data_IF_981511899880
#
_entry.id   IF_981511899880
#
_cell.length_a   1.000
_cell.length_b   1.000
_cell.length_c   1.000
_cell.angle_alpha   90.00
_cell.angle_beta   90.00
_cell.angle_gamma   90.00
#
_symmetry.space_group_name_H-M   'P 1'
#
loop_
_entity.id
_entity.type
_entity.pdbx_description
1 polymer ?
#
# COMPACT_ATOMS: atom_id res chain seq x y z
N UNK A 1 -9.22 -60.26 -36.53
CA UNK A 1 -8.26 -58.71 -35.87
C UNK A 1 -8.74 -57.23 -35.83
N UNK A 2 -9.24 -57.13 -34.60
CA UNK A 2 -9.68 -56.14 -34.20
C UNK A 2 -8.65 -55.22 -34.02
N UNK A 3 -8.43 -53.98 -34.30
CA UNK A 3 -7.18 -53.00 -33.53
C UNK A 3 -7.82 -52.16 -33.10
N UNK A 4 -8.05 -52.18 -31.54
CA UNK A 4 -8.73 -50.90 -31.00
C UNK A 4 -7.43 -49.88 -30.44
N UNK A 5 -7.87 -48.87 -31.30
CA UNK A 5 -6.91 -47.31 -30.56
C UNK A 5 -7.38 -46.43 -29.83
N UNK A 6 -6.68 -46.92 -28.47
CA UNK A 6 -7.09 -46.32 -27.39
C UNK A 6 -6.64 -44.89 -27.38
N UNK A 7 -7.15 -43.41 -27.95
CA UNK A 7 -7.04 -42.25 -27.71
C UNK A 7 -6.87 -41.63 -26.35
N UNK A 8 -5.70 -41.37 -25.65
CA UNK A 8 -5.39 -41.29 -24.79
C UNK A 8 -5.58 -39.29 -24.84
N UNK A 9 -7.01 -38.83 -24.25
CA UNK A 9 -6.69 -37.39 -24.17
C UNK A 9 -6.41 -36.50 -23.00
N UNK A 10 -5.27 -36.42 -23.21
CA UNK A 10 -4.52 -35.35 -22.25
C UNK A 10 -5.27 -34.35 -21.85
N UNK A 11 -6.07 -34.18 -20.86
CA UNK A 11 -6.40 -32.95 -20.04
C UNK A 11 -5.30 -31.95 -19.26
N UNK A 12 -5.00 -30.93 -20.12
CA UNK A 12 -3.76 -30.14 -19.85
C UNK A 12 -4.43 -29.48 -18.98
N UNK A 13 -4.09 -29.44 -17.93
CA UNK A 13 -4.61 -28.64 -16.40
C UNK A 13 -3.77 -27.68 -16.20
N UNK A 14 -4.59 -26.11 -17.12
CA UNK A 14 -4.67 -25.35 -17.37
C UNK A 14 -4.41 -24.92 -15.48
N UNK A 15 -3.36 -24.29 -14.80
CA UNK A 15 -3.31 -23.91 -13.79
C UNK A 15 -3.21 -22.16 -14.15
N UNK A 16 -4.67 -21.70 -13.84
CA UNK A 16 -5.05 -20.77 -14.08
C UNK A 16 -4.05 -19.45 -12.92
N UNK A 17 -3.22 -19.15 -12.83
CA UNK A 17 -2.54 -18.25 -12.30
C UNK A 17 -3.97 -16.89 -11.97
N UNK A 18 -4.53 -17.01 -10.89
CA UNK A 18 -5.30 -15.85 -10.31
C UNK A 18 -4.38 -14.93 -9.88
N UNK A 19 -3.91 -14.10 -10.91
CA UNK A 19 -3.56 -13.08 -10.16
C UNK A 19 -4.44 -11.73 -9.42
N UNK A 20 -4.21 -12.10 -8.43
CA UNK A 20 -4.68 -11.19 -7.64
C UNK A 20 -4.82 -10.14 -7.63
N UNK A 21 -5.86 -9.30 -8.09
CA UNK A 21 -5.36 -7.92 -8.52
C UNK A 21 -5.23 -7.00 -7.36
N UNK A 22 -3.85 -6.76 -6.41
CA UNK A 22 -3.65 -6.31 -5.36
C UNK A 22 -3.96 -4.90 -5.39
N UNK A 23 -4.84 -4.01 -5.15
CA UNK A 23 -4.96 -3.22 -4.55
C UNK A 23 -3.48 -1.91 -4.81
N UNK A 24 -3.31 -1.64 -5.83
CA UNK A 24 -2.42 -0.18 -5.60
C UNK A 24 -2.84 0.82 -4.74
N UNK A 25 -1.96 0.79 -3.57
CA UNK A 25 -2.30 2.24 -2.68
C UNK A 25 -1.49 3.06 -2.91
N UNK A 26 -1.47 3.96 -3.16
CA UNK A 26 -0.75 5.40 -3.27
C UNK A 26 -1.14 6.51 -1.94
N UNK A 27 0.24 6.68 -0.92
CA UNK A 27 0.01 7.86 -0.15
C UNK A 27 0.18 9.06 -1.24
N UNK A 28 0.10 9.29 -2.75
CA UNK A 28 0.72 10.16 -2.84
C UNK A 28 1.70 11.38 -2.53
N UNK A 29 1.24 12.92 -2.42
CA UNK A 29 2.41 13.53 -1.87
C UNK A 29 2.64 12.82 -0.97
N UNK A 30 2.02 12.70 0.63
CA UNK A 30 2.17 12.30 2.21
C UNK A 30 2.87 10.93 1.86
N UNK A 31 3.23 10.20 0.77
CA UNK A 31 5.00 9.31 0.93
C UNK A 31 6.16 9.82 0.90
N UNK A 32 6.13 11.30 1.05
CA UNK A 32 7.61 11.82 1.04
C UNK A 32 8.14 12.25 2.55
N UNK A 33 6.23 12.10 3.48
CA UNK A 33 6.63 12.49 5.29
C UNK A 33 6.89 11.35 5.56
N UNK A 34 8.03 11.62 6.63
CA UNK A 34 8.13 10.97 7.84
C UNK A 34 7.48 10.82 8.74
N UNK A 35 6.66 11.99 8.84
CA UNK A 35 6.27 12.55 9.65
C UNK A 35 4.69 13.87 9.79
N UNK A 36 3.68 13.60 9.69
CA UNK A 36 2.35 14.19 9.22
C UNK A 36 1.58 14.18 10.07
N UNK A 37 1.34 15.43 11.41
CA UNK A 37 -0.13 15.38 11.64
C UNK A 37 -1.49 16.40 11.27
N UNK A 38 -2.25 16.31 11.93
CA UNK A 38 -3.29 17.23 11.84
C UNK A 38 -3.53 17.91 12.94
N UNK A 39 -2.82 17.85 14.30
CA UNK A 39 -2.80 18.84 15.03
C UNK A 39 -1.51 19.82 15.19
N UNK A 40 -0.35 18.63 15.79
CA UNK A 40 0.68 18.93 16.44
C UNK A 40 1.84 17.88 16.46
N UNK A 41 2.88 18.56 16.39
CA UNK A 41 4.51 17.54 16.62
C UNK A 41 4.85 18.09 17.31
N UNK A 42 5.02 17.04 18.09
CA UNK A 42 6.23 17.39 19.38
C UNK A 42 7.23 16.23 19.42
N UNK A 43 8.29 16.50 20.10
CA UNK A 43 9.30 15.88 19.79
C UNK A 43 10.76 16.17 21.32
N UNK A 44 10.82 14.97 21.55
CA UNK A 44 11.68 14.75 23.37
C UNK A 44 13.15 14.51 22.81
N UNK A 45 13.96 14.71 23.41
CA UNK A 45 14.98 13.66 22.88
C UNK A 45 16.07 14.14 21.29
N UNK A 46 16.83 13.19 21.28
CA UNK A 46 17.33 12.93 19.95
C UNK A 46 16.92 12.42 18.69
N UNK A 47 15.75 12.63 18.59
CA UNK A 47 14.97 12.62 17.30
C UNK A 47 15.13 12.28 16.00
N UNK A 48 15.48 11.48 15.34
CA UNK A 48 15.80 11.66 13.82
C UNK A 48 14.72 11.01 12.82
N UNK A 49 14.90 11.82 11.94
CA UNK A 49 13.67 11.83 10.57
C UNK A 49 14.39 12.06 9.44
N UNK A 50 14.33 10.93 8.97
CA UNK A 50 14.82 10.48 7.45
C UNK A 50 13.90 10.99 6.15
N UNK A 51 13.44 11.66 6.24
CA UNK A 51 12.01 12.43 5.34
C UNK A 51 11.28 13.85 5.62
N UNK A 52 9.82 13.78 5.01
CA UNK A 52 9.62 15.28 5.65
C UNK A 52 8.72 15.44 6.53
N UNK A 53 9.08 16.52 7.47
CA UNK A 53 8.30 16.81 8.69
C UNK A 53 7.05 17.66 8.00
N UNK A 54 5.46 17.08 8.45
CA UNK A 54 4.21 18.12 8.61
C UNK A 54 3.68 18.08 9.03
N UNK A 55 3.03 19.53 9.27
CA UNK A 55 1.57 19.61 9.83
C UNK A 55 0.50 20.60 9.33
N UNK A 56 -0.57 20.09 8.77
CA UNK A 56 -1.94 20.51 9.11
C UNK A 56 -3.37 20.12 9.09
N UNK A 57 -4.04 20.62 9.60
CA UNK A 57 -4.38 22.41 9.62
C UNK A 57 -3.72 23.11 10.44
N UNK A 58 -2.88 22.36 11.61
CA UNK A 58 -1.79 22.12 12.80
C UNK A 58 -1.11 23.20 12.04
N UNK A 59 0.05 24.19 13.01
CA UNK A 59 0.90 25.28 12.55
C UNK A 59 2.25 24.84 13.27
N UNK A 60 2.05 23.61 14.35
CA UNK A 60 2.80 23.74 15.57
C UNK A 60 3.60 22.69 15.49
N UNK A 61 4.79 22.47 15.52
CA UNK A 61 5.65 22.02 15.83
C UNK A 61 6.87 22.11 16.48
N UNK A 62 7.53 21.30 17.98
CA UNK A 62 7.96 21.70 18.76
C UNK A 62 8.93 20.59 18.82
N UNK A 63 10.08 20.86 19.66
CA UNK A 63 11.14 19.47 20.51
C UNK A 63 12.48 19.38 19.38
N UNK A 64 12.41 19.69 18.52
CA UNK A 64 13.63 19.54 17.30
C UNK A 64 15.23 20.31 17.45
N UNK A 65 15.36 20.77 18.73
CA UNK A 65 16.44 21.25 18.96
C UNK A 65 17.43 20.78 18.97
N UNK A 66 17.72 19.64 19.84
CA UNK A 66 18.71 18.29 19.52
C UNK A 66 18.61 17.32 18.39
N UNK A 67 17.21 16.82 18.07
CA UNK A 67 17.03 16.07 16.67
C UNK A 67 17.43 16.87 15.86
N UNK A 68 17.54 15.64 14.93
CA UNK A 68 17.57 15.96 13.44
C UNK A 68 16.26 15.55 11.99
N UNK A 69 16.49 16.85 11.17
CA UNK A 69 14.98 16.47 9.93
C UNK A 69 15.78 16.46 8.64
N UNK A 70 15.83 15.32 8.41
CA UNK A 70 16.73 14.63 6.72
C UNK A 70 15.72 15.11 5.80
N UNK A 71 15.48 16.08 6.14
CA UNK A 71 14.11 16.82 5.04
C UNK A 71 13.30 18.00 4.89
N UNK A 72 12.57 18.26 4.10
CA UNK A 72 11.73 19.43 4.75
C UNK A 72 10.71 19.87 5.60
N UNK A 73 11.00 20.42 6.50
CA UNK A 73 9.39 20.94 7.15
C UNK A 73 8.35 22.17 6.86
N UNK A 74 7.05 21.13 6.57
CA UNK A 74 6.12 21.84 6.34
C UNK A 74 5.35 22.70 7.64
N UNK A 75 4.84 23.45 8.08
CA UNK A 75 4.00 24.25 9.45
C UNK A 75 2.65 24.70 8.82
N UNK A 76 1.35 23.95 8.46
CA UNK A 76 -0.01 25.08 8.25
C UNK A 76 0.34 25.33 6.38
N UNK A 77 0.78 24.77 5.52
CA UNK A 77 1.14 24.95 4.26
C UNK A 77 0.47 24.28 3.23
N UNK A 78 0.60 24.72 2.24
CA UNK A 78 -0.17 24.12 0.97
C UNK A 78 0.14 22.71 0.75
N UNK A 79 1.38 22.47 0.73
CA UNK A 79 2.19 21.26 0.96
C UNK A 79 1.46 19.83 1.69
N UNK A 80 1.65 20.15 3.02
CA UNK A 80 1.66 19.51 4.43
C UNK A 80 0.05 19.38 4.12
N UNK A 81 -0.91 20.45 3.80
CA UNK A 81 -2.36 20.57 3.42
C UNK A 81 -3.00 19.02 2.58
N UNK A 82 -2.06 19.82 1.34
CA UNK A 82 -2.46 18.59 0.15
C UNK A 82 -2.02 17.21 0.66
N UNK A 83 -1.00 16.97 1.23
CA UNK A 83 -0.06 15.54 1.72
C UNK A 83 -1.24 15.17 2.89
N UNK A 84 -1.70 15.79 3.71
CA UNK A 84 -2.98 15.22 4.73
C UNK A 84 -4.44 14.87 3.34
N UNK A 85 -4.32 15.45 2.59
CA UNK A 85 -5.45 15.58 1.90
C UNK A 85 -5.75 13.34 1.16
N UNK A 86 -3.98 13.54 0.73
CA UNK A 86 -3.44 12.55 0.06
C UNK A 86 -3.66 11.30 0.84
N UNK A 87 -3.47 11.48 2.55
CA UNK A 87 -3.28 10.87 3.48
C UNK A 87 -4.81 10.16 3.93
N UNK A 88 -5.70 11.03 3.40
CA UNK A 88 -7.28 10.65 3.98
C UNK A 88 -7.54 10.16 2.76
N UNK A 89 -7.33 10.20 1.81
CA UNK A 89 -7.24 9.36 0.44
C UNK A 89 -7.27 7.81 0.63
N UNK A 90 -6.03 7.91 0.87
CA UNK A 90 -5.45 6.20 1.21
C UNK A 90 -6.13 5.79 2.05
N UNK A 91 -6.33 6.47 3.13
CA UNK A 91 -6.75 5.74 4.74
C UNK A 91 -8.36 5.34 4.65
N UNK A 92 -9.17 5.91 3.28
CA UNK A 92 -10.42 5.67 3.11
C UNK A 92 -10.34 4.77 2.18
N UNK A 93 -9.29 4.51 0.96
CA UNK A 93 -9.04 3.39 0.14
C UNK A 93 -8.91 2.26 1.23
N UNK A 94 -7.73 2.25 1.50
CA UNK A 94 -7.26 1.02 2.43
C UNK A 94 -8.74 0.01 3.94
N UNK A 95 -9.28 1.40 4.25
CA UNK A 95 -10.55 0.93 4.81
C UNK A 95 -11.69 0.19 3.81
N UNK A 96 -11.59 0.42 3.07
CA UNK A 96 -12.90 -0.63 1.97
C UNK A 96 -12.10 -1.43 1.37
N UNK A 97 -10.87 -2.03 1.47
CA UNK A 97 -10.19 -3.67 1.29
C UNK A 97 -10.91 -4.63 2.22
N UNK A 98 -11.22 -5.63 1.18
CA UNK A 98 -11.87 -7.03 1.58
C UNK A 98 -10.22 -7.76 2.84
N UNK A 99 -11.11 -7.90 3.42
CA UNK A 99 -10.27 -8.66 4.58
C UNK A 99 -9.74 -10.06 4.09
N UNK A 100 -9.01 -10.88 4.24
CA UNK A 100 -8.75 -12.40 4.17
C UNK A 100 -8.55 -12.78 5.04
N UNK A 101 -8.79 -12.32 6.28
CA UNK A 101 -9.19 -12.66 7.40
C UNK A 101 -9.28 -11.65 9.04
N UNK A 102 -9.90 -12.67 9.76
CA UNK A 102 -10.59 -11.51 10.95
C UNK A 102 -9.34 -12.01 12.43
N UNK A 103 -8.74 -10.91 12.98
CA UNK A 103 -7.19 -11.67 13.89
C UNK A 103 -8.15 -10.59 14.99
N UNK A 104 -9.59 -10.21 14.94
CA UNK A 104 -10.12 -9.72 16.19
C UNK A 104 -9.73 -10.50 17.36
N UNK A 105 -9.21 -9.97 18.67
CA UNK A 105 -8.88 -10.53 19.90
C UNK A 105 -7.56 -11.32 19.85
N UNK A 106 -7.04 -10.97 19.12
CA UNK A 106 -5.55 -12.56 19.11
C UNK A 106 -4.30 -10.91 19.20
N UNK A 107 -3.85 -11.53 19.73
CA UNK A 107 -2.27 -10.96 20.13
C UNK A 107 -1.51 -11.26 18.70
N UNK A 108 -1.02 -10.00 17.79
CA UNK A 108 0.35 -10.38 16.57
C UNK A 108 1.64 -10.89 16.96
N UNK A 109 2.02 -10.84 18.24
CA UNK A 109 3.46 -11.35 19.05
C UNK A 109 3.31 -13.05 18.51
N UNK A 110 4.29 -13.75 17.75
CA UNK A 110 4.52 -14.42 17.62
C UNK A 110 3.39 -15.09 16.24
N UNK A 111 2.92 -14.46 15.55
CA UNK A 111 2.75 -14.69 14.60
C UNK A 111 3.15 -14.69 13.51
N UNK A 112 3.02 -15.35 11.92
CA UNK A 112 3.97 -15.78 10.77
C UNK A 112 2.52 -14.96 9.60
N UNK A 113 2.68 -13.86 9.07
CA UNK A 113 1.43 -13.52 8.50
C UNK A 113 2.19 -13.92 6.80
N UNK A 114 1.39 -13.96 6.02
CA UNK A 114 1.54 -14.22 4.56
C UNK A 114 1.01 -12.66 3.97
N UNK A 115 1.55 -12.25 2.65
CA UNK A 115 0.81 -11.49 2.06
C UNK A 115 -1.23 -11.06 2.12
N UNK A 116 -1.12 -9.76 2.42
CA UNK A 116 -3.11 -10.17 2.67
C UNK A 116 -3.63 -8.88 3.40
N UNK A 117 -4.93 -9.06 3.50
CA UNK A 117 -5.58 -8.17 4.38
C UNK A 117 -6.11 -8.19 5.86
N UNK A 118 -6.01 -7.79 6.36
CA UNK A 118 -6.31 -8.50 8.11
C UNK A 118 -6.88 -7.63 8.85
N UNK A 119 -8.16 -7.81 9.25
CA UNK A 119 -8.72 -7.01 10.27
C UNK A 119 -9.21 -7.21 11.52
N UNK A 120 -9.26 -6.09 12.17
CA UNK A 120 -9.51 -6.10 13.76
C UNK A 120 -10.88 -5.13 13.81
N UNK A 121 -11.76 -5.88 14.48
CA UNK A 121 -12.95 -4.88 14.73
C UNK A 121 -12.99 -3.91 15.66
N UNK A 122 -11.95 -4.36 16.59
CA UNK A 122 -11.88 -3.63 18.03
C UNK A 122 -10.21 -3.10 17.61
N UNK A 123 -9.19 -3.37 18.79
CA UNK A 123 -8.39 -2.75 19.16
C UNK A 123 -7.38 -4.00 18.61
N UNK A 124 -5.67 -3.52 18.26
CA UNK A 124 -5.30 -4.42 18.17
C UNK A 124 -3.71 -4.55 18.57
N UNK A 125 -2.83 -5.21 19.68
CA UNK A 125 -1.94 -5.07 20.17
C UNK A 125 -0.50 -6.02 19.78
N UNK A 126 0.35 -5.73 19.88
CA UNK A 126 1.46 -6.42 19.53
C UNK A 126 2.70 -6.79 20.86
N UNK A 127 3.05 -7.44 21.51
CA UNK A 127 3.59 -8.24 22.42
C UNK A 127 4.50 -9.34 22.16
N UNK A 128 5.76 -8.78 21.82
CA UNK A 128 7.09 -9.30 21.19
C UNK A 128 7.19 -9.78 19.57
N UNK A 129 7.26 -10.43 18.70
CA UNK A 129 7.51 -10.34 17.27
C UNK A 129 6.23 -10.93 16.63
N UNK A 130 6.10 -9.78 15.82
CA UNK A 130 5.64 -10.39 14.36
C UNK A 130 6.56 -10.71 13.51
N UNK A 131 6.55 -11.72 12.76
CA UNK A 131 6.94 -12.04 11.53
C UNK A 131 5.85 -11.82 10.11
N UNK A 132 6.75 -11.07 9.21
CA UNK A 132 5.78 -10.58 8.06
C UNK A 132 6.59 -11.15 7.00
N UNK A 133 6.22 -12.87 6.08
CA UNK A 133 6.72 -13.14 5.19
C UNK A 133 6.37 -13.22 3.72
N UNK A 134 6.97 -12.23 2.78
CA UNK A 134 6.69 -12.05 1.84
C UNK A 134 6.60 -13.25 0.74
N UNK A 135 6.55 -14.56 1.27
CA UNK A 135 6.80 -15.54 -0.01
C UNK A 135 7.52 -15.69 -1.00
N UNK A 136 9.04 -14.93 -1.11
CA UNK A 136 10.14 -14.40 -2.19
C UNK A 136 9.36 -13.35 -3.15
N UNK A 137 8.03 -12.65 -2.77
CA UNK A 137 7.72 -11.74 -2.93
C UNK A 137 8.09 -10.19 -3.21
N UNK A 138 9.29 -9.02 -3.58
CA UNK A 138 9.27 -7.79 -2.93
C UNK A 138 8.09 -6.78 -2.83
N UNK A 139 7.55 -7.26 -3.62
CA UNK A 139 6.07 -6.33 -3.95
C UNK A 139 4.95 -6.66 -3.08
N UNK A 140 5.23 -7.73 -2.08
CA UNK A 140 4.38 -7.90 -1.11
C UNK A 140 3.24 -6.86 -0.34
N UNK A 141 2.30 -7.67 -0.02
CA UNK A 141 1.42 -6.16 0.27
C UNK A 141 0.66 -6.65 1.54
N UNK A 142 0.51 -5.76 3.01
CA UNK A 142 0.29 -6.54 4.34
C UNK A 142 -0.50 -5.16 4.59
N UNK A 143 -1.87 -5.42 4.75
CA UNK A 143 -2.58 -4.19 5.44
C UNK A 143 -3.35 -4.93 6.74
N UNK A 144 -3.26 -3.75 7.70
CA UNK A 144 -4.00 -4.29 8.80
C UNK A 144 -5.48 -3.12 9.06
N UNK A 145 -6.36 -3.46 8.84
CA UNK A 145 -7.09 -2.80 9.10
C UNK A 145 -7.61 -2.95 10.75
N UNK A 146 -7.39 -1.64 11.73
CA UNK A 146 -7.86 -1.47 12.89
C UNK A 146 -8.63 -0.63 13.15
N UNK A 147 -9.58 -1.05 14.04
CA UNK A 147 -11.01 -1.02 14.03
C UNK A 147 -10.88 0.75 15.27
N UNK A 148 -9.77 0.38 16.44
CA UNK A 148 -10.02 1.31 17.06
C UNK A 148 -8.35 1.22 17.28
N UNK A 149 -7.86 1.08 18.43
CA UNK A 149 -6.14 1.64 18.99
C UNK A 149 -5.59 0.04 18.40
N UNK A 150 -3.96 0.91 18.11
CA UNK A 150 -2.86 -0.06 17.88
C UNK A 150 -2.23 0.24 18.64
N UNK A 151 -1.26 -0.96 19.54
CA UNK A 151 -0.42 -1.13 20.70
C UNK A 151 0.23 -1.86 20.63
N UNK A 152 1.43 -1.26 21.18
CA UNK A 152 2.97 -2.30 20.98
C UNK A 152 3.54 -2.35 22.34
N UNK A 153 4.00 -3.10 23.20
CA UNK A 153 4.18 -3.33 24.35
C UNK A 153 5.95 -3.09 23.88
N UNK A 154 6.96 -2.56 25.10
CA UNK A 154 8.16 -2.60 25.04
C UNK A 154 8.86 -3.73 24.79
N UNK A 155 9.79 -2.79 23.22
CA UNK A 155 10.71 -4.18 22.61
C UNK A 155 9.95 -5.23 21.97
N UNK A 156 8.81 -4.82 21.50
CA UNK A 156 8.37 -5.41 20.24
C UNK A 156 8.70 -5.23 18.90
N UNK A 157 8.78 -6.07 18.17
CA UNK A 157 9.35 -5.98 17.13
C UNK A 157 8.24 -6.33 15.50
N UNK A 158 8.39 -5.74 14.28
CA UNK A 158 7.45 -6.28 13.32
C UNK A 158 9.00 -6.80 12.13
N UNK A 159 9.12 -7.80 12.10
CA UNK A 159 10.54 -8.42 11.11
C UNK A 159 9.83 -8.40 9.65
N UNK A 160 10.51 -8.46 8.92
CA UNK A 160 10.65 -8.41 7.74
C UNK A 160 11.31 -10.05 6.72
N UNK A 161 10.88 -10.58 6.19
CA UNK A 161 11.35 -11.87 6.04
C UNK A 161 11.00 -12.18 4.18
N UNK A 162 11.55 -13.06 3.85
CA UNK A 162 11.55 -13.81 2.60
C UNK A 162 11.14 -12.92 1.21
N UNK A 163 11.44 -11.51 1.09
CA UNK A 163 11.17 -10.32 0.77
C UNK A 163 10.04 -9.41 0.81
N UNK A 164 9.58 -9.88 1.79
CA UNK A 164 8.55 -8.19 2.69
C UNK A 164 9.81 -7.32 2.69
N UNK A 165 9.11 -5.87 2.91
CA UNK A 165 9.51 -4.62 2.37
C UNK A 165 8.96 -3.55 2.98
N UNK A 166 9.16 -2.95 3.92
CA UNK A 166 8.52 -2.05 4.88
C UNK A 166 7.80 -0.82 3.97
N UNK A 167 7.63 -0.83 2.89
CA UNK A 167 6.87 0.34 1.77
C UNK A 167 5.61 -0.95 1.40
N UNK A 168 5.78 -1.99 1.97
CA UNK A 168 4.83 -2.98 1.39
C UNK A 168 3.65 -3.10 2.51
N UNK A 169 4.02 -2.78 3.64
CA UNK A 169 3.19 -2.81 4.97
C UNK A 169 3.01 -1.59 5.28
N UNK A 170 1.10 -1.53 5.74
CA UNK A 170 0.36 -0.16 5.71
C UNK A 170 -0.35 -1.02 6.89
N UNK A 171 -0.69 0.20 8.07
CA UNK A 171 -1.49 -0.04 9.35
C UNK A 171 -2.32 1.43 9.29
N UNK A 172 -3.77 0.67 9.26
CA UNK A 172 -4.91 1.62 8.78
C UNK A 172 -5.65 1.49 10.38
N UNK A 173 -5.56 2.52 10.86
CA UNK A 173 -5.91 2.92 12.73
C UNK A 173 -7.12 3.69 13.22
N UNK A 174 -7.87 2.80 12.90
CA UNK A 174 -9.84 3.86 13.55
C UNK A 174 -9.45 4.81 14.40
N UNK A 175 -8.38 4.86 15.41
CA UNK A 175 -8.57 5.88 16.36
C UNK A 175 -6.70 6.11 16.28
N UNK A 176 -6.39 6.02 17.44
CA UNK A 176 -4.51 6.18 17.71
C UNK A 176 -3.82 5.12 17.94
N UNK A 177 -2.34 5.52 17.17
CA UNK A 177 -1.17 4.16 17.58
C UNK A 177 -0.38 4.79 19.02
N UNK A 178 0.06 3.54 19.31
CA UNK A 178 1.33 3.95 20.66
C UNK A 178 2.17 2.84 20.14
N UNK A 179 3.20 3.20 19.84
CA UNK A 179 4.75 2.18 19.94
C UNK A 179 5.55 2.37 21.33
N UNK A 180 5.44 1.14 22.19
CA UNK A 180 5.90 0.96 23.23
C UNK A 180 7.70 1.24 23.57
N UNK A 181 7.97 1.72 24.03
CA UNK A 181 9.44 2.07 24.51
C UNK A 181 10.38 0.93 23.86
N UNK A 182 11.57 1.15 23.11
CA UNK A 182 12.45 0.34 22.42
C UNK A 182 11.83 -0.54 21.03
N UNK A 183 10.99 -0.31 20.54
CA UNK A 183 9.90 -1.08 19.54
C UNK A 183 10.64 -0.75 18.32
N UNK A 184 10.70 -1.88 17.75
CA UNK A 184 11.00 -1.97 16.39
C UNK A 184 10.25 -1.71 15.52
N UNK A 185 9.29 -0.73 14.86
CA UNK A 185 7.96 -1.18 14.26
C UNK A 185 8.68 -0.90 12.14
N UNK A 186 7.99 -1.61 11.97
CA UNK A 186 7.81 -1.87 10.15
C UNK A 186 6.44 -1.57 9.48
N UNK A 187 6.19 -0.86 8.89
CA UNK A 187 5.05 -0.26 7.63
C UNK A 187 4.89 1.27 8.17
N UNK A 188 4.00 2.12 7.23
CA UNK A 188 3.28 2.86 7.00
C UNK A 188 2.52 3.21 8.48
N UNK A 189 2.24 4.13 9.05
CA UNK A 189 1.20 4.01 10.45
C UNK A 189 0.03 5.26 9.77
N UNK A 190 -0.96 5.11 9.29
CA UNK A 190 -1.90 5.68 9.68
C UNK A 190 -3.18 6.06 10.33
N UNK A 191 -3.16 6.81 11.03
CA UNK A 191 -3.95 7.09 12.53
C UNK A 191 -5.18 8.01 12.32
N UNK A 192 -6.56 7.89 12.55
CA UNK A 192 -7.53 8.68 12.21
C UNK A 192 -7.31 9.80 13.57
N UNK A 193 -6.75 9.35 14.48
CA UNK A 193 -6.25 10.37 15.70
C UNK A 193 -4.91 10.57 15.93
N UNK A 194 -4.19 10.17 17.04
CA UNK A 194 -2.95 10.57 17.49
C UNK A 194 -1.78 9.32 16.94
N UNK A 195 -0.32 9.63 16.80
CA UNK A 195 0.36 8.69 17.09
C UNK A 195 1.63 8.88 18.25
N UNK A 196 1.78 8.04 19.12
CA UNK A 196 2.93 8.74 19.59
C UNK A 196 4.10 7.63 19.83
N UNK A 197 5.18 7.75 19.38
CA UNK A 197 6.03 6.68 19.32
C UNK A 197 6.83 7.15 21.55
N UNK A 198 7.17 5.88 21.93
CA UNK A 198 7.50 6.15 23.20
C UNK A 198 8.76 5.99 22.96
N UNK A 199 10.20 6.32 24.15
CA UNK A 199 11.62 6.41 24.21
C UNK A 199 12.32 5.27 23.08
N UNK A 200 12.60 5.56 22.39
CA UNK A 200 13.35 4.57 21.86
C UNK A 200 13.14 3.94 20.28
N UNK A 201 11.38 3.95 20.54
CA UNK A 201 10.86 3.55 19.12
C UNK A 201 11.93 3.95 18.16
N UNK A 202 11.63 2.66 16.79
CA UNK A 202 11.92 2.82 15.74
C UNK A 202 11.07 2.54 14.52
N UNK A 203 11.18 3.49 13.44
CA UNK A 203 9.83 2.95 12.42
C UNK A 203 10.55 2.99 11.31
N UNK A 204 10.53 1.81 10.30
CA UNK A 204 10.80 2.07 9.13
C UNK A 204 9.72 2.22 8.30
N UNK A 205 9.20 3.30 8.03
CA UNK A 205 7.88 3.52 7.15
C UNK A 205 7.39 4.92 7.80
N UNK A 206 6.02 5.39 7.28
CA UNK A 206 6.15 6.78 8.11
C UNK A 206 4.72 6.96 9.21
N UNK A 207 4.98 7.83 9.89
CA UNK A 207 3.93 8.18 11.09
C UNK A 207 2.87 9.19 10.76
N UNK A 208 1.83 8.64 10.18
CA UNK A 208 0.87 9.89 9.58
C UNK A 208 -0.51 9.94 10.57
N UNK A 209 -1.03 11.12 11.08
CA UNK A 209 -2.01 11.07 11.68
C UNK A 209 -2.83 12.46 10.95
N UNK A 210 -4.25 11.61 10.88
CA UNK A 210 -4.95 12.70 9.85
C UNK A 210 -5.80 14.36 10.87
N UNK A 211 -6.12 14.04 11.88
CA UNK A 211 -6.77 14.92 12.81
C UNK A 211 -6.16 14.77 14.46
N UNK A 212 -5.46 14.19 14.95
CA UNK A 212 -4.74 14.29 16.04
C UNK A 212 -2.99 15.07 15.57
N UNK A 213 -2.39 14.21 17.05
CA UNK A 213 -0.62 14.89 17.00
C UNK A 213 0.25 13.81 17.33
N UNK A 214 0.98 13.85 16.69
CA UNK A 214 2.39 12.94 16.77
C UNK A 214 3.20 13.21 17.89
N UNK A 215 3.76 12.51 18.54
CA UNK A 215 4.69 12.63 19.49
C UNK A 215 5.43 11.31 19.78
N UNK A 216 6.89 12.11 20.38
CA UNK A 216 8.49 11.36 19.56
C UNK A 216 8.94 11.53 21.31
N UNK A 217 9.87 10.84 21.34
CA UNK A 217 10.88 10.49 22.17
C UNK A 217 11.90 9.97 21.58
N UNK A 218 13.47 10.36 21.45
CA UNK A 218 14.43 10.20 21.53
C UNK A 218 13.63 8.30 20.04
N UNK A 219 13.65 9.04 18.66
CA UNK A 219 13.14 8.21 17.92
C UNK A 219 13.99 8.16 16.76
N UNK A 220 14.07 7.29 15.81
CA UNK A 220 14.18 6.65 14.45
C UNK A 220 13.54 6.64 13.63
N UNK A 221 13.24 7.14 12.18
CA UNK A 221 12.09 7.42 11.94
C UNK A 221 13.00 7.73 10.00
N UNK A 222 12.77 6.30 9.80
CA UNK A 222 13.14 6.20 7.98
C UNK A 222 11.93 6.01 7.16
N UNK A 223 11.81 7.03 6.17
CA UNK A 223 10.44 6.34 5.15
C UNK A 223 10.91 5.63 4.47
N UNK A 224 10.20 4.22 4.19
CA UNK A 224 10.30 3.58 3.57
C UNK A 224 10.27 4.05 2.05
N UNK A 225 10.12 3.56 0.60
CA UNK A 225 10.33 3.83 -0.45
C UNK A 225 9.23 2.88 -0.83
N UNK A 226 7.72 2.92 -1.39
CA UNK A 226 6.74 1.90 -1.97
C UNK A 226 7.41 1.34 -2.81
N UNK A 227 7.22 -0.01 -3.18
CA UNK A 227 7.78 -0.90 -4.22
C UNK A 227 6.90 -0.56 -5.08
N UNK A 228 8.51 -0.29 -6.35
CA UNK A 228 8.15 0.31 -7.45
C UNK A 228 6.66 -0.22 -8.51
N UNK A 229 6.03 -0.29 -8.94
CA UNK A 229 4.86 -0.64 -9.36
C UNK A 229 5.73 -1.82 -10.53
N UNK A 230 5.09 -2.66 -10.95
CA UNK A 230 5.98 -3.69 -12.08
C UNK A 230 5.57 -2.99 -13.43
N UNK A 231 6.17 -1.85 -13.80
CA UNK A 231 5.78 -0.94 -15.11
C UNK A 231 6.30 -1.84 -16.51
N UNK A 232 6.85 -3.21 -16.34
CA UNK A 232 6.91 -4.06 -17.33
C UNK A 232 5.61 -4.91 -17.86
N UNK A 233 4.65 -5.47 -16.77
CA UNK A 233 3.64 -6.04 -17.10
C UNK A 233 2.63 -5.14 -17.82
N UNK A 234 2.64 -3.63 -17.42
CA UNK A 234 1.54 -2.58 -17.50
C UNK A 234 1.61 -2.53 -18.86
N UNK A 235 3.27 -2.09 -19.42
CA UNK A 235 3.23 -1.92 -20.83
C UNK A 235 3.22 -3.57 -21.94
N UNK A 236 3.26 -4.20 -21.62
CA UNK A 236 2.72 -5.83 -22.52
C UNK A 236 1.51 -6.12 -22.66
N UNK A 237 0.46 -5.23 -21.57
CA UNK A 237 -1.01 -5.94 -21.64
C UNK A 237 -1.84 -4.26 -22.55
N UNK A 238 -0.99 -3.30 -22.64
CA UNK A 238 -1.39 -1.90 -23.68
C UNK A 238 -0.80 -2.64 -25.03
N UNK A 239 -0.12 -3.16 -24.85
CA UNK A 239 0.28 -3.19 -26.63
C UNK A 239 0.08 -4.78 -27.33
N UNK A 240 -0.53 -5.16 -26.52
CA UNK A 240 -1.16 -6.82 -26.71
C UNK A 240 -2.38 -6.10 -26.97
N UNK A 241 -3.13 -5.14 -26.42
CA UNK A 241 -4.21 -4.66 -26.36
C UNK A 241 -4.78 -4.08 -27.37
N UNK A 242 -4.11 -3.12 -28.05
CA UNK A 242 -3.73 -2.51 -29.28
C UNK A 242 -3.14 -3.10 -30.68
N UNK A 243 -2.64 -4.22 -30.33
CA UNK A 243 -2.69 -4.95 -31.87
C UNK A 243 -3.49 -6.19 -31.86
N UNK A 244 -4.25 -6.64 -31.26
CA UNK A 244 -5.73 -7.17 -31.19
C UNK A 244 -6.72 -5.93 -31.73
N UNK A 245 -7.26 -4.85 -31.62
CA UNK A 245 -7.62 -3.96 -31.39
C UNK A 245 -7.28 -3.69 -33.42
N UNK A 246 -6.54 -3.60 -33.76
CA UNK A 246 -5.65 -3.04 -35.08
C UNK A 246 -5.85 -4.52 -36.27
N UNK A 247 -5.66 -5.33 -35.74
CA UNK A 247 -6.27 -6.71 -36.51
C UNK A 247 -7.72 -6.43 -37.05
N UNK A 248 -8.46 -6.38 -35.90
CA UNK A 248 -9.97 -6.08 -36.55
C UNK A 248 -10.60 -4.79 -37.17
N UNK A 249 -10.14 -3.91 -36.93
CA UNK A 249 -9.93 -2.38 -37.92
C UNK A 249 -9.65 -2.83 -39.03
N UNK A 250 -8.40 -3.37 -39.81
CA UNK A 250 -7.58 -2.96 -40.58
C UNK A 250 -8.50 -4.33 -41.52
N UNK A 251 -8.94 -5.30 -41.09
CA UNK A 251 -9.77 -6.67 -41.71
C UNK A 251 -11.50 -6.22 -42.76
N UNK A 252 -11.89 -4.57 -42.04
CA UNK A 252 -13.12 -4.27 -42.89
C UNK A 252 -12.44 -3.89 -43.69
N UNK A 253 -11.43 -2.77 -43.30
CA UNK A 253 -11.27 -1.53 -44.70
C UNK A 253 -10.88 -1.88 -45.85
N UNK A 254 -10.10 -3.25 -45.89
CA UNK A 254 -9.59 -4.18 -47.24
C UNK A 254 -10.97 -4.97 -47.80
N UNK A 255 -11.51 -5.29 -47.56
CA UNK A 255 -13.22 -5.43 -47.92
C UNK A 255 -13.49 -4.62 -48.79
N UNK A 256 -13.60 -3.23 -48.22
CA UNK A 256 -14.38 -2.42 -48.66
C UNK A 256 -13.51 -1.93 -50.27
N UNK A 257 -11.98 -1.86 -50.48
CA UNK A 257 -11.37 -1.27 -51.38
C UNK A 257 -11.67 -2.40 -52.69
N UNK A 258 -12.26 -4.05 -52.03
CA UNK A 258 -11.46 -4.77 -53.43
C UNK A 258 -13.06 -4.36 -54.12
N UNK A 259 -14.55 -4.19 -53.15
CA UNK A 259 -15.50 -3.71 -53.86
C UNK A 259 -15.68 -3.21 -54.67
N UNK A 260 -14.81 -1.93 -54.41
CA UNK A 260 -14.58 -0.78 -55.28
C UNK A 260 -14.15 -1.02 -56.54
N UNK A 261 -13.48 -1.74 -56.89
CA UNK A 261 -12.27 -2.60 -57.70
C UNK A 261 -13.40 -3.46 -58.95
N UNK A 262 -14.45 -3.89 -58.58
CA UNK A 262 -14.83 -4.92 -59.82
C UNK A 262 -16.05 -4.18 -60.48
N UNK A 263 -16.14 -2.93 -60.51
CA UNK A 263 -16.75 -2.27 -61.27
C UNK A 263 -18.15 -3.19 -61.67
N UNK A 264 -19.17 -3.51 -60.73
CA UNK A 264 -20.81 -3.85 -61.29
C UNK A 264 -21.45 -2.82 -60.90
N UNK A 265 -22.56 -2.58 -61.88
CA UNK A 265 -23.58 -1.88 -62.13
C UNK A 265 -24.82 -2.58 -60.70
N UNK A 266 -25.13 -1.81 -60.01
CA UNK A 266 -26.16 -1.56 -58.93
C UNK A 266 -27.26 -1.82 -59.96
N UNK A 267 -28.17 -2.97 -59.64
CA UNK A 267 -29.07 -2.58 -60.15
C UNK A 267 -30.63 -2.22 -59.07
N UNK A 268 -30.96 -1.53 -59.99
CA UNK A 268 -32.13 -0.82 -59.55
C UNK A 268 -33.44 -1.62 -59.14
N UNK A 269 -33.45 -1.34 -57.69
CA UNK A 269 -35.35 -2.12 -57.25
C UNK A 269 -35.71 -1.20 -56.48
N UNK A 270 -36.54 -0.47 -57.34
CA UNK A 270 -38.04 -0.17 -56.35
C UNK A 270 -39.12 -0.66 -56.40
N UNK A 271 -40.31 -0.36 -55.62
CA UNK A 271 -40.55 0.10 -54.79
C UNK A 271 -40.79 -0.58 -53.63
#
# INVERSE_FOLDING_TARGET
>A
MNTNYLVLSGIAAFAGWLSTCQADFSFGSAGSFAILAGSTVTSTGNTVLNGSLGVSPGVTITGFGPGVVDGLTYAGDTVAAQAQSDALSAYTTLAGLVPVQSLTGQDLGGLTLTPGVYNFTSSSQLTGTLTLNGEGNPNAQFVFQIGTTLTTAASSAVVLENGAQAGGVVWQVGSSATLGTDTAFAGDILADQSITMNLGASLSGSALALNGMVTLADNDITISSAPEPNSGLAATLCAVGLGLGWRLVGGRRQRRMLAEKSGLPMASFQP
#
